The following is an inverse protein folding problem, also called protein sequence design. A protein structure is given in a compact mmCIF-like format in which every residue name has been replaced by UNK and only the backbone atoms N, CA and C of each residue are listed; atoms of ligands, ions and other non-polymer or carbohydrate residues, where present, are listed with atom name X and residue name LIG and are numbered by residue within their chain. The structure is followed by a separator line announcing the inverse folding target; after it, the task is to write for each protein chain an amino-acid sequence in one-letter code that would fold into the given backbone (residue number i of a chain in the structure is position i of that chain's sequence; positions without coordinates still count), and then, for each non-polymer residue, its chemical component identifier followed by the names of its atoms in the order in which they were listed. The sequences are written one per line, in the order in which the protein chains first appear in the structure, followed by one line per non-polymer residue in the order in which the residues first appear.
data_IF_198656269180
#
_entry.id   IF_198656269180
#
_cell.length_a   1.000
_cell.length_b   1.000
_cell.length_c   1.000
_cell.angle_alpha   90.00
_cell.angle_beta   90.00
_cell.angle_gamma   90.00
#
_symmetry.space_group_name_H-M   'P 1'
#
loop_
_entity.id
_entity.type
_entity.pdbx_description
1 polymer ?
#
# COMPACT_ATOMS: atom_id res chain seq x y z
N UNK A 1 31.62 -8.28 35.23
CA UNK A 1 31.35 -8.74 33.79
C UNK A 1 30.11 -8.06 34.08
N UNK A 2 29.82 -7.15 32.91
CA UNK A 2 28.24 -6.60 32.58
C UNK A 2 28.52 -6.93 31.21
N UNK A 3 27.26 -8.34 30.71
CA UNK A 3 27.01 -8.79 29.27
C UNK A 3 26.25 -7.75 28.97
N UNK A 4 26.87 -7.06 27.41
CA UNK A 4 25.96 -6.68 26.78
C UNK A 4 25.22 -7.18 26.01
N UNK A 5 23.81 -7.17 26.73
CA UNK A 5 22.95 -7.63 25.78
C UNK A 5 22.58 -6.67 24.59
N UNK A 6 23.32 -6.96 23.44
CA UNK A 6 23.25 -6.10 22.20
C UNK A 6 21.57 -6.72 21.08
N UNK A 7 20.62 -6.07 22.18
CA UNK A 7 19.31 -6.12 21.42
C UNK A 7 19.31 -5.87 19.92
N UNK A 8 19.14 -6.71 19.02
CA UNK A 8 18.92 -6.85 17.87
C UNK A 8 17.25 -5.82 17.63
N UNK A 9 17.46 -4.47 17.80
CA UNK A 9 16.49 -3.55 17.77
C UNK A 9 17.24 -3.07 15.78
N UNK A 10 16.59 -4.15 14.79
CA UNK A 10 16.72 -4.01 13.77
C UNK A 10 15.57 -3.27 13.00
N UNK A 11 15.67 -1.75 13.56
CA UNK A 11 14.82 -0.90 12.92
C UNK A 11 15.29 -0.62 11.59
N UNK A 12 14.27 -0.85 10.25
CA UNK A 12 14.34 -0.55 9.47
C UNK A 12 14.79 1.39 9.47
N UNK A 13 16.12 1.83 8.92
CA UNK A 13 16.36 3.15 8.75
C UNK A 13 15.80 3.86 7.70
N UNK A 14 14.20 4.31 7.98
CA UNK A 14 13.48 5.25 7.12
C UNK A 14 13.75 6.61 6.70
N UNK A 15 15.44 6.77 7.43
CA UNK A 15 15.93 8.06 6.75
C UNK A 15 16.68 8.03 5.32
N UNK A 16 16.04 8.55 4.73
CA UNK A 16 16.74 8.18 3.16
C UNK A 16 15.88 7.24 1.89
N UNK A 17 15.04 6.63 2.70
CA UNK A 17 14.38 6.04 1.81
C UNK A 17 13.32 6.78 0.96
N UNK A 18 12.92 5.88 -0.32
CA UNK A 18 12.19 6.79 -0.85
C UNK A 18 10.59 6.16 -0.94
N UNK A 19 9.62 7.04 -0.72
CA UNK A 19 8.25 6.60 -0.31
C UNK A 19 7.89 5.61 -1.63
N UNK A 20 6.80 5.00 -0.75
CA UNK A 20 6.94 3.29 -1.50
C UNK A 20 5.00 2.77 -1.94
N UNK A 21 4.81 3.30 -3.06
CA UNK A 21 2.85 2.98 -3.04
C UNK A 21 3.23 1.30 -3.31
N UNK A 22 2.22 0.39 -2.40
CA UNK A 22 2.05 -0.76 -2.15
C UNK A 22 0.61 -0.62 -2.76
N UNK A 23 0.08 -1.40 -3.86
CA UNK A 23 -1.46 -1.35 -4.29
C UNK A 23 -1.85 -3.17 -3.94
N UNK A 24 -2.85 -3.32 -3.39
CA UNK A 24 -3.28 -4.53 -2.74
C UNK A 24 -4.74 -4.83 -3.58
N UNK A 25 -4.43 -5.51 -4.67
CA UNK A 25 -5.94 -5.81 -5.47
C UNK A 25 -5.87 -7.32 -5.85
N UNK A 26 -7.92 -7.22 -6.48
CA UNK A 26 -7.50 -8.86 -6.71
C UNK A 26 -9.26 -8.19 -7.56
N UNK A 27 -9.53 -9.12 -9.12
CA UNK A 27 -10.18 -9.17 -9.65
C UNK A 27 -11.86 -9.80 -8.89
N UNK A 28 -11.98 -10.58 -7.65
CA UNK A 28 -12.24 -11.99 -7.25
C UNK A 28 -12.70 -11.05 -5.71
N UNK A 29 -13.65 -10.86 -5.10
CA UNK A 29 -13.54 -11.12 -3.49
C UNK A 29 -13.08 -12.39 -2.91
N UNK A 30 -13.22 -12.50 -1.56
CA UNK A 30 -12.82 -13.36 -1.26
C UNK A 30 -11.28 -13.87 -0.94
N UNK A 31 -10.37 -13.51 -1.70
CA UNK A 31 -9.13 -14.07 -2.03
C UNK A 31 -7.96 -13.39 -1.07
N UNK A 32 -8.17 -12.86 0.24
CA UNK A 32 -7.37 -12.48 0.93
C UNK A 32 -6.56 -11.17 1.01
N UNK A 33 -7.38 -10.20 -0.05
CA UNK A 33 -6.30 -9.22 -0.23
C UNK A 33 -6.24 -8.26 1.38
N UNK A 34 -7.47 -7.86 1.61
CA UNK A 34 -7.04 -7.20 3.20
C UNK A 34 -6.48 -7.99 4.23
N UNK A 35 -6.56 -9.11 4.18
CA UNK A 35 -5.64 -9.89 4.79
C UNK A 35 -4.04 -9.67 4.86
N UNK A 36 -3.52 -9.48 3.47
CA UNK A 36 -2.28 -8.80 2.86
C UNK A 36 -2.28 -7.55 3.50
N UNK A 37 -3.38 -6.71 3.32
CA UNK A 37 -2.79 -5.10 3.77
C UNK A 37 -2.66 -5.18 5.06
N UNK A 38 -3.53 -5.96 6.11
CA UNK A 38 -2.98 -6.54 7.97
C UNK A 38 -2.17 -6.77 7.97
N UNK A 39 -1.52 -7.51 7.14
CA UNK A 39 -0.08 -8.47 7.81
C UNK A 39 0.61 -7.25 7.63
N UNK A 40 1.03 -6.51 5.86
CA UNK A 40 1.75 -5.90 6.01
C UNK A 40 1.58 -4.49 6.86
N UNK A 41 0.74 -4.01 7.65
CA UNK A 41 0.82 -3.04 7.84
C UNK A 41 1.15 -3.41 9.21
N UNK A 42 0.99 -4.38 9.88
CA UNK A 42 1.32 -4.93 11.30
C UNK A 42 3.03 -5.08 11.08
N UNK A 43 3.39 -5.93 10.44
CA UNK A 43 4.65 -5.96 9.87
C UNK A 43 5.27 -4.57 10.03
N UNK A 44 4.76 -3.63 9.11
CA UNK A 44 5.56 -1.97 8.77
C UNK A 44 5.50 -1.76 10.20
N UNK A 45 4.41 -1.61 11.11
CA UNK A 45 4.33 -1.34 12.38
C UNK A 45 5.18 -1.90 13.55
N UNK A 46 5.69 -2.73 13.39
CA UNK A 46 6.51 -3.54 14.36
C UNK A 46 8.07 -3.37 14.13
N UNK A 47 8.09 -2.80 12.65
CA UNK A 47 9.66 -2.30 12.15
C UNK A 47 9.56 -0.46 12.20
N UNK A 48 8.15 -0.04 13.25
CA UNK A 48 8.32 1.45 12.86
C UNK A 48 8.71 2.03 11.95
N UNK A 49 7.98 1.83 10.38
CA UNK A 49 8.30 2.42 9.70
C UNK A 49 6.77 3.26 9.32
N UNK A 50 7.25 4.51 9.28
CA UNK A 50 6.05 5.39 8.99
C UNK A 50 5.25 5.22 7.80
N UNK A 51 4.30 4.55 7.82
CA UNK A 51 3.04 4.07 7.12
C UNK A 51 1.93 4.67 7.45
N UNK A 52 1.02 4.33 6.32
CA UNK A 52 -1.00 5.06 5.64
C UNK A 52 -1.34 4.32 5.13
N UNK A 53 -2.34 3.89 4.87
CA UNK A 53 -3.10 3.25 4.08
C UNK A 53 -3.98 3.96 3.96
N UNK A 54 -4.96 3.63 2.67
CA UNK A 54 -6.14 3.83 1.92
C UNK A 54 -7.06 2.82 1.49
N UNK A 55 -8.13 2.46 2.12
CA UNK A 55 -9.64 1.71 1.98
C UNK A 55 -10.50 2.07 0.87
N UNK A 56 -10.17 1.50 0.03
CA UNK A 56 -11.31 1.38 -1.25
C UNK A 56 -12.95 0.41 -0.75
N UNK A 57 -13.11 0.18 0.05
CA UNK A 57 -14.14 -0.53 1.09
C UNK A 57 -15.05 0.38 1.31
N UNK A 58 -15.39 1.62 0.39
CA UNK A 58 -15.99 2.57 0.97
C UNK A 58 -17.92 1.67 1.22
N UNK A 59 -18.58 2.33 2.19
CA UNK A 59 -18.35 3.12 3.14
C UNK A 59 -18.07 2.41 4.49
N UNK A 60 -17.61 1.20 4.16
CA UNK A 60 -17.81 0.47 6.12
C UNK A 60 -16.31 0.07 5.86
N UNK A 61 -15.57 -0.15 4.70
CA UNK A 61 -13.55 0.12 5.33
C UNK A 61 -13.25 -1.14 6.02
N UNK A 62 -12.86 -2.25 5.88
CA UNK A 62 -12.53 -3.86 6.24
C UNK A 62 -11.36 -3.68 6.82
N UNK A 63 -10.51 -2.95 6.64
CA UNK A 63 -8.67 -2.42 6.27
C UNK A 63 -9.27 -1.20 7.92
N UNK A 64 -9.66 -0.67 7.43
CA UNK A 64 -10.11 0.76 8.29
C UNK A 64 -10.28 0.45 10.02
N UNK A 65 -11.19 -0.71 10.06
CA UNK A 65 -11.74 -1.58 10.99
C UNK A 65 -10.30 -1.79 12.13
N UNK A 66 -9.06 -2.25 11.26
CA UNK A 66 -8.30 -2.78 12.38
C UNK A 66 -7.40 -1.65 12.66
N UNK A 67 -7.00 -0.83 11.65
CA UNK A 67 -6.07 0.33 11.30
C UNK A 67 -6.61 1.71 11.49
N UNK A 68 -7.99 2.12 12.57
CA UNK A 68 -8.70 3.54 12.20
C UNK A 68 -7.74 4.79 12.02
N UNK A 69 -6.77 4.67 13.13
CA UNK A 69 -5.40 5.76 13.00
C UNK A 69 -4.67 6.20 11.54
N UNK A 70 -4.42 4.94 11.09
CA UNK A 70 -3.98 5.12 9.67
C UNK A 70 -4.16 4.88 8.77
N UNK A 71 -5.64 4.42 8.57
CA UNK A 71 -6.52 4.02 7.68
C UNK A 71 -7.28 5.02 7.19
N UNK A 72 -7.22 5.90 5.57
CA UNK A 72 -8.61 6.38 5.25
C UNK A 72 -9.22 5.24 4.70
N UNK A 73 -11.08 5.52 4.66
CA UNK A 73 -11.63 5.33 3.63
C UNK A 73 -12.02 6.14 2.04
N UNK A 74 -11.60 5.34 1.52
CA UNK A 74 -11.61 6.13 -0.04
C UNK A 74 -12.86 5.81 -0.95
N UNK A 75 -13.64 6.43 -1.72
CA UNK A 75 -14.07 6.02 -2.88
C UNK A 75 -13.34 6.16 -4.30
N UNK A 76 -12.53 4.95 -4.59
CA UNK A 76 -11.88 5.50 -6.49
C UNK A 76 -12.49 5.92 -7.00
N UNK A 77 -13.55 5.72 -7.37
CA UNK A 77 -14.91 5.82 -8.14
C UNK A 77 -15.47 7.31 -8.19
N UNK A 78 -14.97 8.08 -7.36
CA UNK A 78 -14.89 9.67 -6.99
C UNK A 78 -13.69 10.40 -7.52
N UNK A 79 -13.86 11.64 -8.14
CA UNK A 79 -12.92 12.23 -8.70
C UNK A 79 -12.35 13.16 -7.70
N UNK A 80 -13.19 13.53 -6.64
CA UNK A 80 -12.83 13.96 -5.24
C UNK A 80 -11.62 13.15 -4.48
N UNK A 81 -12.11 12.01 -3.97
CA UNK A 81 -11.31 11.43 -3.64
C UNK A 81 -10.31 10.58 -4.31
N UNK A 82 -10.39 10.52 -5.40
CA UNK A 82 -9.14 10.42 -6.53
C UNK A 82 -8.29 11.66 -6.19
N UNK A 83 -8.56 12.71 -6.26
CA UNK A 83 -7.65 13.87 -6.34
C UNK A 83 -7.06 13.96 -4.57
N UNK A 84 -7.53 13.73 -3.72
CA UNK A 84 -7.11 13.86 -2.08
C UNK A 84 -6.31 12.55 -1.98
N UNK A 85 -6.26 11.45 -2.88
CA UNK A 85 -5.15 10.41 -2.44
C UNK A 85 -4.42 10.71 -2.99
N UNK A 86 -4.16 11.52 -4.55
CA UNK A 86 -2.81 11.73 -5.23
C UNK A 86 -2.50 12.44 -4.20
N UNK A 87 -2.69 13.75 -3.81
CA UNK A 87 -2.52 15.11 -3.33
C UNK A 87 -1.59 14.17 -2.05
N UNK A 88 -2.39 13.35 -1.29
CA UNK A 88 -1.39 12.58 -0.33
C UNK A 88 -0.59 11.78 -0.67
N UNK A 89 -0.49 11.37 -1.85
CA UNK A 89 0.58 10.23 -2.24
C UNK A 89 1.77 11.38 -2.45
N UNK A 90 1.99 12.73 -2.77
CA UNK A 90 2.37 13.54 -3.27
C UNK A 90 3.08 13.94 -2.06
N UNK A 91 2.31 14.53 -1.40
CA UNK A 91 2.87 15.64 0.23
C UNK A 91 2.88 15.01 1.34
N UNK A 92 2.91 13.64 1.46
CA UNK A 92 2.80 12.58 2.67
C UNK A 92 4.56 12.50 3.01
N UNK A 93 4.86 12.55 4.63
CA UNK A 93 6.02 12.29 5.14
C UNK A 93 6.17 10.61 4.79
N UNK A 94 5.23 10.21 4.69
CA UNK A 94 4.78 8.77 5.06
C UNK A 94 6.03 7.74 3.96
N UNK A 95 6.74 6.89 4.87
CA UNK A 95 7.51 5.81 3.70
C UNK A 95 6.71 5.09 2.60
N UNK A 96 5.87 4.44 3.78
CA UNK A 96 5.00 3.55 2.65
C UNK A 96 3.40 4.03 2.83
N UNK A 97 2.54 3.60 1.49
CA UNK A 97 1.54 3.96 1.80
C UNK A 97 0.93 2.63 0.87
N UNK A 98 -0.30 1.90 1.73
CA UNK A 98 -0.48 0.79 1.34
C UNK A 98 -2.03 1.37 0.61
N UNK A 99 -2.67 0.49 -0.51
CA UNK A 99 -4.08 0.68 -1.28
C UNK A 99 -4.50 -0.69 -1.09
N UNK A 100 -5.90 -0.81 -0.11
CA UNK A 100 -6.61 -2.12 -0.20
C UNK A 100 -7.53 -1.75 -1.02
N UNK A 101 -7.91 -2.30 -2.50
CA UNK A 101 -8.65 -2.45 -3.48
C UNK A 101 -9.57 -3.18 -3.44
N UNK A 102 -11.06 -2.63 -3.46
CA UNK A 102 -12.14 -3.52 -3.68
C UNK A 102 -11.88 -4.31 -4.85
N UNK A 103 -12.75 -5.70 -4.35
CA UNK A 103 -13.25 -6.30 -5.66
C UNK A 103 -13.59 -5.88 -6.59
N UNK A 104 -12.89 -5.57 -8.18
CA UNK A 104 -13.74 -5.28 -9.15
C UNK A 104 -12.91 -4.00 -9.25
N UNK A 105 -11.91 -2.96 -8.64
CA UNK A 105 -11.44 -1.89 -8.65
C UNK A 105 -10.41 -1.83 -8.80
N UNK A 106 -9.98 -2.89 -8.98
CA UNK A 106 -8.61 -2.66 -9.23
C UNK A 106 -7.98 -2.24 -10.82
N UNK A 107 -8.38 -2.79 -11.79
CA UNK A 107 -8.44 -1.55 -13.10
C UNK A 107 -8.49 -0.65 -12.83
N UNK A 108 -10.04 0.66 -12.46
CA UNK A 108 -10.46 1.63 -12.41
C UNK A 108 -9.02 2.24 -11.42
N UNK A 109 -8.65 1.78 -10.10
CA UNK A 109 -7.80 2.67 -9.49
C UNK A 109 -6.38 2.22 -10.81
N UNK A 110 -6.14 1.39 -10.70
CA UNK A 110 -4.81 1.25 -11.84
C UNK A 110 -4.93 2.53 -12.75
N UNK A 111 -5.90 2.30 -14.05
CA UNK A 111 -6.04 3.62 -14.33
C UNK A 111 -6.16 5.22 -14.13
N UNK A 112 -6.68 5.40 -13.47
CA UNK A 112 -6.52 6.43 -12.26
C UNK A 112 -4.98 6.81 -12.31
N UNK A 113 -4.24 5.72 -11.52
CA UNK A 113 -2.97 5.98 -11.23
C UNK A 113 -1.75 6.40 -12.15
N UNK A 114 -2.89 6.01 -13.14
CA UNK A 114 -1.59 5.67 -14.69
C UNK A 114 -1.86 7.39 -15.36
N UNK A 115 -3.14 7.62 -15.22
CA UNK A 115 -3.96 8.93 -15.77
C UNK A 115 -3.18 10.43 -14.99
N UNK A 116 -2.36 10.01 -14.09
CA UNK A 116 -2.15 10.74 -13.52
C UNK A 116 -0.44 10.84 -13.45
N UNK A 117 -0.35 10.17 -14.27
CA UNK A 117 1.37 9.86 -14.21
C UNK A 117 1.92 9.13 -13.08
N UNK A 118 1.34 8.99 -12.14
CA UNK A 118 2.20 7.95 -11.53
C UNK A 118 2.89 6.83 -11.71
N UNK A 119 2.98 6.38 -12.83
CA UNK A 119 3.33 5.38 -13.59
C UNK A 119 4.42 5.52 -14.66
N UNK A 120 4.70 6.76 -14.71
CA UNK A 120 5.34 7.28 -16.15
C UNK A 120 6.99 7.25 -15.96
N UNK A 121 6.88 6.03 -14.50
CA UNK A 121 8.65 5.89 -14.65
C UNK A 121 8.92 4.21 -14.98
N UNK A 122 10.14 4.16 -15.70
CA UNK A 122 10.04 2.21 -15.81
C UNK A 122 9.66 1.55 -14.77
N UNK A 123 8.79 0.35 -15.29
CA UNK A 123 8.28 -0.89 -14.67
C UNK A 123 9.07 -1.68 -14.78
N UNK A 124 9.74 -2.56 -13.40
CA UNK A 124 10.27 -3.39 -13.20
C UNK A 124 9.64 -4.81 -13.11
N UNK A 125 9.69 -6.03 -13.74
CA UNK A 125 8.32 -6.83 -13.64
C UNK A 125 8.76 -7.61 -12.06
N UNK A 126 8.19 -8.00 -11.89
CA UNK A 126 8.36 -9.19 -10.61
C UNK A 126 7.67 -10.46 -10.81
N UNK A 127 8.66 -11.75 -10.94
CA UNK A 127 7.81 -13.19 -10.99
C UNK A 127 7.22 -13.75 -10.08
N UNK A 128 6.44 -14.87 -10.82
CA UNK A 128 5.51 -15.37 -10.74
C UNK A 128 4.88 -16.17 -8.82
N UNK A 129 3.45 -16.01 -9.08
CA UNK A 129 2.59 -16.49 -7.96
C UNK A 129 1.59 -15.41 -7.34
N UNK A 130 2.33 -14.16 -6.89
CA UNK A 130 2.06 -12.69 -6.20
C UNK A 130 2.64 -12.13 -7.17
N UNK A 131 1.94 -11.35 -8.11
CA UNK A 131 2.27 -9.75 -9.20
C UNK A 131 2.74 -8.78 -8.38
N UNK A 132 4.01 -8.97 -7.79
CA UNK A 132 4.70 -7.72 -7.30
C UNK A 132 5.31 -6.94 -8.23
N UNK A 133 4.61 -5.88 -8.72
CA UNK A 133 5.22 -4.82 -9.48
C UNK A 133 5.84 -3.88 -8.98
N UNK A 134 6.95 -3.49 -8.71
CA UNK A 134 7.74 -2.99 -8.09
C UNK A 134 7.96 -1.34 -9.61
N UNK A 135 7.76 -0.23 -9.40
CA UNK A 135 7.73 0.49 -10.34
C UNK A 135 8.90 1.77 -10.28
N UNK A 136 9.75 1.76 -10.85
CA UNK A 136 10.67 2.62 -11.46
C UNK A 136 10.75 3.95 -10.37
N UNK A 137 11.23 3.95 -9.40
CA UNK A 137 11.16 5.41 -8.42
C UNK A 137 10.32 4.84 -7.35
N UNK A 138 10.60 3.39 -6.55
CA UNK A 138 10.76 2.84 -5.40
C UNK A 138 9.00 2.62 -4.97
N UNK A 139 8.03 2.40 -6.23
CA UNK A 139 6.36 2.16 -5.54
C UNK A 139 6.74 0.36 -6.18
N UNK A 140 6.04 0.09 -5.37
CA UNK A 140 5.39 -1.39 -5.51
C UNK A 140 4.00 -1.89 -5.53
N UNK A 141 3.32 -2.60 -6.45
CA UNK A 141 2.13 -2.91 -6.54
C UNK A 141 2.25 -4.37 -6.00
N UNK A 142 1.34 -4.76 -5.57
CA UNK A 142 0.69 -5.97 -5.08
C UNK A 142 -0.12 -6.76 -5.52
N UNK A 143 -0.72 -7.69 -6.49
CA UNK A 143 -1.88 -7.90 -7.27
C UNK A 143 -1.46 -9.82 -6.88
N UNK A 144 -2.81 -10.02 -6.47
CA UNK A 144 -2.64 -11.43 -6.79
C UNK A 144 -3.77 -11.73 -7.45
N UNK A 145 -3.49 -12.70 -8.36
CA UNK A 145 -4.31 -13.28 -9.07
C UNK A 145 -4.85 -14.77 -8.67
N UNK A 146 -6.36 -14.29 -8.59
CA UNK A 146 -7.30 -15.51 -7.44
C UNK A 146 -7.04 -16.74 -9.09
N UNK A 147 -7.08 -17.82 -8.29
CA UNK A 147 -6.58 -18.98 -9.29
C UNK A 147 -8.18 -19.42 -9.47
#
# INVERSE_FOLDING_TARGET
MVGDSNGLNGGVDAKGMKPVLVVVGANKGGVGKTTISRTLLDYLNSASMPTRAFDSESPRGTLYRFFPKQTEIVDVTTAAHQVRMIDTLSTSDQKVTIVDVRAGLLSPTLRTLTDVGFFDLDPISLKAGTNLKRLAGDRATVTSRGI
#
